data_IF_529544169645
#
_entry.id   IF_529544169645
#
_cell.length_a   1.000
_cell.length_b   1.000
_cell.length_c   1.000
_cell.angle_alpha   90.00
_cell.angle_beta   90.00
_cell.angle_gamma   90.00
#
_symmetry.space_group_name_H-M   'P 1'
#
loop_
_entity.id
_entity.type
_entity.pdbx_description
1 polymer ?
#
# COMPACT_ATOMS: atom_id res chain seq x y z
N UNK A 1 -2.02 46.22 68.76
CA UNK A 1 -0.44 46.31 68.71
C UNK A 1 0.39 45.15 67.82
N UNK A 2 1.63 46.03 67.47
CA UNK A 2 3.10 45.41 66.32
C UNK A 2 2.33 44.94 65.00
N UNK A 3 2.46 45.65 63.89
CA UNK A 3 3.32 45.64 62.68
C UNK A 3 4.13 44.47 62.43
N UNK A 4 4.51 44.68 60.72
CA UNK A 4 5.56 45.29 60.45
C UNK A 4 5.41 44.53 58.61
N UNK A 5 5.08 45.48 57.46
CA UNK A 5 6.50 46.08 56.56
C UNK A 5 7.29 44.85 55.39
N UNK A 6 7.20 45.20 54.55
CA UNK A 6 8.24 45.08 53.47
C UNK A 6 7.99 43.76 52.78
N UNK A 7 8.06 44.02 51.02
CA UNK A 7 8.81 44.44 50.45
C UNK A 7 8.46 43.92 48.91
N UNK A 8 8.74 44.86 48.21
CA UNK A 8 8.96 45.14 46.96
C UNK A 8 9.49 43.83 46.30
N UNK A 9 9.26 42.98 45.04
CA UNK A 9 10.14 42.24 43.89
C UNK A 9 9.56 42.77 42.70
N UNK A 10 9.77 43.40 41.88
CA UNK A 10 10.14 43.77 40.40
C UNK A 10 10.36 42.86 39.57
N UNK A 11 9.46 42.16 38.29
CA UNK A 11 9.97 40.83 38.17
C UNK A 11 10.07 41.44 36.39
N UNK A 12 11.34 41.18 36.02
CA UNK A 12 12.20 41.54 34.65
C UNK A 12 11.22 41.31 33.56
N UNK A 13 10.87 42.20 32.48
CA UNK A 13 10.56 41.82 31.33
C UNK A 13 12.13 41.54 30.90
N UNK A 14 12.07 40.22 30.08
CA UNK A 14 13.35 39.50 29.19
C UNK A 14 12.26 39.62 27.65
N UNK A 15 12.96 40.98 27.19
CA UNK A 15 12.70 40.60 26.12
C UNK A 15 14.00 39.68 24.62
N UNK A 16 13.33 38.78 24.47
CA UNK A 16 14.23 38.22 23.20
C UNK A 16 14.21 38.65 21.94
N UNK A 17 15.52 39.44 21.97
CA UNK A 17 15.34 40.30 20.41
C UNK A 17 16.23 38.28 19.40
N UNK A 18 15.27 38.12 18.94
CA UNK A 18 16.01 37.21 17.38
C UNK A 18 15.90 38.24 16.16
N UNK A 19 17.35 37.51 16.18
CA UNK A 19 18.47 38.37 15.14
C UNK A 19 17.62 37.84 13.80
N UNK A 20 17.21 38.33 12.72
CA UNK A 20 16.50 37.83 11.48
C UNK A 20 17.41 37.65 10.53
N UNK A 21 17.98 36.46 10.08
CA UNK A 21 19.22 36.60 8.95
C UNK A 21 18.32 36.72 7.55
N UNK A 22 18.36 38.13 7.46
CA UNK A 22 17.80 38.44 6.00
C UNK A 22 19.29 37.88 4.53
N UNK A 23 18.60 37.00 4.34
CA UNK A 23 19.42 36.40 2.83
C UNK A 23 19.47 37.44 2.09
N UNK A 24 20.62 38.37 1.40
CA UNK A 24 20.51 39.26 0.74
C UNK A 24 20.61 38.92 -0.74
N UNK A 25 19.34 38.91 -1.37
CA UNK A 25 19.07 39.08 -2.80
C UNK A 25 20.25 39.39 -3.62
N UNK A 26 20.83 38.86 -4.38
CA UNK A 26 22.00 39.33 -5.85
C UNK A 26 21.69 38.80 -6.94
N UNK A 27 20.78 39.91 -7.65
CA UNK A 27 20.32 39.81 -8.76
C UNK A 27 21.54 40.42 -9.39
N UNK A 28 22.62 40.27 -10.46
CA UNK A 28 22.89 40.74 -11.82
C UNK A 28 22.36 39.78 -13.41
N UNK A 29 22.39 40.86 -14.05
CA UNK A 29 21.47 40.32 -15.27
C UNK A 29 22.60 40.53 -16.62
N UNK A 30 21.91 39.73 -17.45
CA UNK A 30 22.60 39.63 -18.80
C UNK A 30 23.26 38.46 -19.66
N UNK A 31 22.70 37.23 -20.09
CA UNK A 31 23.57 36.95 -20.97
C UNK A 31 22.03 35.95 -21.75
N UNK A 32 21.30 36.70 -23.30
CA UNK A 32 20.73 36.10 -24.22
C UNK A 32 21.74 35.22 -25.02
N UNK A 33 20.93 33.66 -25.42
CA UNK A 33 21.34 32.95 -26.22
C UNK A 33 20.29 32.12 -26.81
N UNK A 34 20.06 32.46 -27.87
CA UNK A 34 18.83 31.35 -28.45
C UNK A 34 19.34 30.26 -28.93
N UNK A 35 18.92 28.72 -27.84
CA UNK A 35 19.25 27.88 -28.42
C UNK A 35 17.98 27.07 -28.11
N UNK A 36 17.82 26.19 -29.33
CA UNK A 36 16.61 25.20 -29.51
C UNK A 36 17.45 23.97 -29.46
N UNK A 37 17.27 23.56 -28.21
CA UNK A 37 17.30 22.09 -27.81
C UNK A 37 16.07 21.31 -27.78
N UNK A 38 15.90 20.29 -28.55
CA UNK A 38 15.28 19.06 -28.42
C UNK A 38 15.46 18.73 -27.02
N UNK A 39 14.10 18.47 -25.74
CA UNK A 39 14.25 17.93 -25.06
C UNK A 39 14.23 16.10 -25.08
N UNK A 40 15.65 16.23 -24.85
CA UNK A 40 15.62 14.38 -24.97
C UNK A 40 14.91 14.04 -23.34
N UNK A 41 13.87 13.23 -23.57
CA UNK A 41 13.55 11.92 -22.41
C UNK A 41 14.36 11.35 -21.86
N UNK A 42 15.28 11.74 -20.83
CA UNK A 42 16.61 11.44 -20.06
C UNK A 42 15.44 10.18 -19.27
N UNK A 43 15.41 9.17 -19.88
CA UNK A 43 15.27 7.57 -19.41
C UNK A 43 16.09 7.81 -18.10
N UNK A 44 15.18 7.50 -17.13
CA UNK A 44 15.64 7.05 -15.60
C UNK A 44 16.35 5.50 -16.04
N UNK A 45 17.44 5.39 -16.73
CA UNK A 45 18.53 4.28 -16.44
C UNK A 45 18.70 4.59 -14.58
N UNK A 46 18.38 3.43 -14.21
CA UNK A 46 18.28 2.84 -12.94
C UNK A 46 19.93 3.37 -12.56
N UNK A 47 19.85 4.38 -11.56
CA UNK A 47 21.04 4.99 -11.00
C UNK A 47 21.18 4.26 -9.98
N UNK A 48 22.25 3.17 -9.99
CA UNK A 48 22.76 2.09 -8.90
C UNK A 48 23.43 3.08 -7.83
N UNK A 49 22.35 3.33 -6.84
CA UNK A 49 22.62 3.91 -5.75
C UNK A 49 23.78 3.10 -5.25
N UNK A 50 25.32 4.12 -5.11
CA UNK A 50 26.26 3.60 -4.13
C UNK A 50 25.89 2.70 -3.21
N UNK A 51 26.56 1.63 -3.63
CA UNK A 51 26.60 0.08 -2.94
C UNK A 51 26.41 0.36 -1.26
N UNK A 52 25.35 0.31 -0.56
CA UNK A 52 25.60 -0.10 1.00
C UNK A 52 26.10 -1.77 0.69
N UNK A 53 27.15 -2.25 1.44
CA UNK A 53 27.74 -3.48 0.66
C UNK A 53 26.87 -4.66 1.68
N UNK A 54 26.34 -3.69 2.95
CA UNK A 54 25.84 -4.52 3.89
C UNK A 54 23.89 -4.88 3.33
N UNK A 55 23.17 -3.93 2.52
CA UNK A 55 22.07 -4.05 1.89
C UNK A 55 21.63 -5.44 2.25
N UNK A 56 20.15 -5.81 2.96
CA UNK A 56 19.42 -7.06 2.85
C UNK A 56 19.20 -7.55 1.57
N UNK A 57 19.88 -8.81 1.17
CA UNK A 57 19.46 -9.71 0.08
C UNK A 57 19.22 -10.80 0.41
N UNK A 58 17.60 -11.10 -0.56
CA UNK A 58 16.85 -12.35 -0.23
C UNK A 58 17.11 -13.21 -1.69
N UNK A 59 18.43 -12.74 -2.77
CA UNK A 59 18.60 -13.78 -3.47
C UNK A 59 17.37 -13.25 -4.91
N UNK A 60 16.29 -12.61 -4.56
CA UNK A 60 15.28 -12.38 -5.53
C UNK A 60 14.84 -11.07 -4.90
N UNK A 61 14.29 -9.81 -6.02
CA UNK A 61 13.22 -8.63 -5.16
C UNK A 61 11.98 -8.76 -5.25
N UNK A 62 11.12 -10.35 -6.26
CA UNK A 62 9.93 -10.76 -5.57
C UNK A 62 10.40 -12.32 -5.09
N UNK A 63 9.57 -12.04 -3.81
CA UNK A 63 9.11 -13.42 -2.92
C UNK A 63 7.93 -14.29 -3.14
N UNK A 64 7.59 -14.91 -3.54
CA UNK A 64 6.37 -15.60 -2.97
C UNK A 64 6.08 -16.89 -2.29
N UNK A 65 5.12 -16.72 -1.68
CA UNK A 65 4.87 -17.77 -1.03
C UNK A 65 4.43 -19.26 -1.63
N UNK A 66 4.70 -20.35 -0.76
CA UNK A 66 5.14 -21.39 -1.45
C UNK A 66 3.69 -22.37 -0.82
N UNK A 67 3.25 -23.20 -1.66
CA UNK A 67 2.07 -24.52 -1.06
C UNK A 67 2.73 -25.27 0.00
N UNK A 68 3.23 -24.66 1.16
CA UNK A 68 3.83 -25.96 2.28
C UNK A 68 3.39 -26.01 3.29
N UNK A 69 3.10 -27.03 4.15
CA UNK A 69 2.73 -27.26 5.21
C UNK A 69 3.59 -26.85 5.94
N UNK A 70 2.62 -25.53 6.56
CA UNK A 70 3.44 -24.78 8.19
C UNK A 70 4.19 -23.59 7.40
N UNK A 71 4.79 -22.91 8.08
CA UNK A 71 5.91 -21.99 7.88
C UNK A 71 6.76 -21.98 6.61
N UNK A 72 6.57 -21.04 5.69
CA UNK A 72 7.26 -20.75 4.84
C UNK A 72 8.30 -19.46 5.15
N UNK A 73 9.71 -19.59 5.23
CA UNK A 73 10.76 -18.81 5.77
C UNK A 73 11.51 -18.57 4.37
N UNK A 74 12.44 -17.26 4.50
CA UNK A 74 13.58 -16.77 3.51
C UNK A 74 14.43 -16.41 4.69
N UNK A 75 15.67 -16.48 4.50
CA UNK A 75 16.70 -15.83 5.13
C UNK A 75 17.71 -15.12 3.68
N UNK A 76 18.47 -13.81 4.44
CA UNK A 76 19.56 -13.05 3.48
C UNK A 76 20.27 -13.82 3.06
N UNK A 77 20.77 -13.71 1.94
CA UNK A 77 21.98 -14.42 1.32
C UNK A 77 23.22 -13.66 1.61
N UNK A 78 23.34 -12.73 1.93
CA UNK A 78 24.12 -11.77 2.56
C UNK A 78 24.26 -11.47 3.96
N UNK A 79 25.06 -10.85 4.90
CA UNK A 79 25.01 -10.95 6.08
C UNK A 79 25.52 -11.70 7.11
N UNK A 80 25.41 -12.94 6.28
CA UNK A 80 25.83 -14.24 7.47
C UNK A 80 26.91 -13.76 8.13
N UNK A 81 27.11 -14.04 9.22
CA UNK A 81 27.49 -13.86 10.51
C UNK A 81 27.91 -12.34 10.88
N UNK A 82 27.54 -11.23 10.03
CA UNK A 82 27.80 -9.96 10.79
C UNK A 82 26.50 -9.46 11.48
N UNK A 83 27.11 -9.24 12.89
CA UNK A 83 26.46 -8.93 13.98
C UNK A 83 25.53 -7.36 13.44
N UNK A 84 24.09 -7.28 13.85
CA UNK A 84 23.38 -6.12 13.30
C UNK A 84 21.74 -6.20 13.56
N UNK A 85 21.19 -5.04 12.61
CA UNK A 85 19.55 -5.43 13.48
C UNK A 85 18.54 -5.25 11.57
N UNK A 86 17.70 -5.66 11.79
CA UNK A 86 16.71 -6.16 10.54
C UNK A 86 16.03 -5.16 10.95
N UNK A 87 15.24 -4.76 10.06
CA UNK A 87 14.09 -3.27 9.96
C UNK A 87 13.44 -3.37 8.89
N UNK A 88 12.18 -3.08 8.71
CA UNK A 88 11.09 -3.48 7.39
C UNK A 88 10.39 -2.24 7.63
N UNK A 89 9.68 -1.38 6.47
CA UNK A 89 8.67 -1.12 6.55
C UNK A 89 8.29 -0.78 5.23
N UNK A 90 6.74 -0.92 5.11
CA UNK A 90 5.18 -0.63 6.09
C UNK A 90 5.85 -1.95 6.89
N UNK A 91 5.01 -2.04 8.12
CA UNK A 91 4.73 -3.14 9.15
C UNK A 91 4.19 -3.98 8.61
N UNK A 92 3.87 -5.06 8.69
CA UNK A 92 3.28 -6.43 7.80
C UNK A 92 3.89 -7.53 7.16
N UNK A 93 5.30 -7.16 7.35
CA UNK A 93 6.34 -7.89 7.02
C UNK A 93 6.68 -8.61 8.41
N UNK A 94 6.41 -10.21 8.46
CA UNK A 94 7.11 -10.80 9.55
C UNK A 94 8.71 -10.86 9.33
N UNK A 95 10.10 -10.27 10.06
CA UNK A 95 11.02 -10.27 9.69
C UNK A 95 11.36 -10.23 11.41
N UNK A 96 12.42 -11.12 11.39
CA UNK A 96 13.03 -11.70 12.60
C UNK A 96 14.39 -10.32 12.34
N UNK A 97 13.99 -9.34 13.64
CA UNK A 97 14.82 -8.64 13.72
C UNK A 97 16.69 -8.69 14.37
N UNK A 98 16.84 -10.15 14.34
CA UNK A 98 18.73 -10.26 14.68
C UNK A 98 18.92 -10.85 13.31
N UNK A 99 18.12 -12.01 12.72
CA UNK A 99 19.05 -13.16 11.54
C UNK A 99 18.69 -12.16 10.33
N UNK A 100 17.33 -11.45 10.37
CA UNK A 100 16.36 -11.25 9.20
C UNK A 100 15.83 -12.38 8.10
N UNK A 101 15.71 -13.11 8.61
CA UNK A 101 14.64 -14.53 8.33
C UNK A 101 13.25 -13.75 8.20
N UNK A 102 13.09 -14.20 6.83
CA UNK A 102 11.31 -13.75 6.96
C UNK A 102 10.20 -14.93 6.54
N UNK A 103 9.47 -14.34 7.45
CA UNK A 103 8.34 -15.89 7.65
C UNK A 103 7.41 -15.03 6.62
N UNK A 104 7.31 -15.78 5.11
CA UNK A 104 6.10 -15.06 4.27
C UNK A 104 5.02 -15.72 4.33
N UNK A 105 4.69 -16.33 5.43
CA UNK A 105 3.34 -17.58 5.72
C UNK A 105 2.55 -16.15 6.50
N UNK A 106 3.08 -15.87 7.64
CA UNK A 106 2.67 -14.30 8.76
C UNK A 106 3.13 -13.19 8.21
N UNK A 107 3.22 -13.14 6.42
CA UNK A 107 3.75 -11.72 6.38
C UNK A 107 2.89 -11.04 5.76
N UNK A 108 2.08 -9.90 5.13
CA UNK A 108 1.39 -9.50 4.48
C UNK A 108 1.74 -9.07 2.43
N UNK A 109 1.21 -10.22 1.57
CA UNK A 109 1.11 -10.47 0.65
C UNK A 109 0.92 -8.90 -0.69
N UNK A 110 1.49 -8.95 -1.91
CA UNK A 110 1.02 -7.96 -2.63
C UNK A 110 1.29 -6.92 -2.63
N UNK A 111 2.01 -6.99 -1.53
CA UNK A 111 3.29 -5.22 -1.33
C UNK A 111 4.30 -5.09 -1.54
N UNK A 112 4.57 -3.98 -1.58
CA UNK A 112 6.21 -3.70 -1.51
C UNK A 112 6.93 -3.39 -0.10
N UNK A 113 8.02 -3.57 0.54
CA UNK A 113 8.61 -3.35 1.76
C UNK A 113 9.80 -2.85 1.39
N UNK A 114 10.41 -1.91 2.27
CA UNK A 114 11.82 -1.62 2.16
C UNK A 114 12.38 -2.52 3.66
N UNK A 115 13.42 -3.03 3.12
CA UNK A 115 14.18 -4.14 4.20
C UNK A 115 15.44 -3.33 4.60
N UNK A 116 15.94 -2.86 5.88
CA UNK A 116 17.21 -1.87 6.74
C UNK A 116 18.24 -3.17 7.26
N UNK A 117 19.36 -2.84 7.29
CA UNK A 117 20.02 -3.83 8.45
C UNK A 117 20.84 -2.59 8.60
N UNK A 118 21.25 -2.37 9.82
CA UNK A 118 22.13 -1.70 10.45
C UNK A 118 23.20 -2.40 11.18
N UNK A 119 24.37 -2.25 10.95
CA UNK A 119 25.67 -3.33 11.34
C UNK A 119 25.81 -2.37 12.83
N UNK A 120 26.20 -3.32 13.44
CA UNK A 120 26.53 -3.06 15.04
C UNK A 120 27.94 -2.51 15.14
N UNK A 121 27.86 -1.60 15.98
CA UNK A 121 28.80 -0.95 16.17
C UNK A 121 29.16 0.21 15.26
N UNK A 122 27.77 1.03 14.37
CA UNK A 122 27.63 1.82 13.34
C UNK A 122 26.07 2.57 13.48
N UNK A 123 25.79 3.65 12.37
CA UNK A 123 24.93 4.17 12.53
C UNK A 123 24.21 3.98 11.07
N UNK A 124 24.99 3.56 10.66
CA UNK A 124 24.81 3.15 8.62
C UNK A 124 23.74 2.03 8.48
N UNK A 125 22.51 2.63 7.80
CA UNK A 125 21.60 1.85 7.45
C UNK A 125 21.34 1.44 6.22
N UNK A 126 21.84 0.44 6.14
CA UNK A 126 21.57 -0.17 4.48
C UNK A 126 20.26 -0.37 3.92
N UNK A 127 19.54 -0.02 2.79
CA UNK A 127 18.07 -0.37 2.72
C UNK A 127 18.39 -1.21 1.19
N UNK A 128 17.30 -1.91 1.24
CA UNK A 128 16.82 -2.85 -0.05
C UNK A 128 15.36 -2.24 0.13
N UNK A 129 15.04 -2.69 -1.10
CA UNK A 129 13.60 -2.99 -1.98
C UNK A 129 13.27 -4.70 -2.10
N UNK A 130 11.96 -4.84 -1.43
CA UNK A 130 11.25 -6.32 -1.41
C UNK A 130 9.77 -6.46 -1.92
N UNK A 131 9.42 -7.12 -2.52
CA UNK A 131 8.16 -7.38 -3.07
C UNK A 131 7.67 -8.67 -2.28
N UNK A 132 6.80 -8.79 -1.86
CA UNK A 132 6.08 -10.58 -1.42
C UNK A 132 4.91 -10.31 -2.46
N UNK A 133 5.08 -11.23 -3.31
CA UNK A 133 4.05 -11.66 -4.46
C UNK A 133 2.92 -11.79 -3.94
N UNK A 134 1.60 -11.78 -4.88
CA UNK A 134 0.56 -11.65 -4.64
C UNK A 134 -0.40 -10.48 -5.10
N UNK A 135 -1.82 -10.77 -4.44
CA UNK A 135 -2.47 -9.73 -4.83
C UNK A 135 -2.94 -8.00 -4.07
N UNK A 136 -2.91 -6.91 -4.96
CA UNK A 136 -3.65 -5.69 -4.01
C UNK A 136 -4.78 -5.13 -4.55
N UNK A 137 -5.07 -4.12 -4.04
CA UNK A 137 -6.20 -3.09 -4.56
C UNK A 137 -5.19 -1.59 -4.59
N UNK A 138 -5.59 -0.82 -5.33
CA UNK A 138 -5.51 0.30 -5.39
C UNK A 138 -6.37 1.52 -4.58
N UNK A 139 -6.27 1.67 -3.61
CA UNK A 139 -7.15 3.07 -3.30
C UNK A 139 -7.61 3.97 -3.87
N UNK A 140 -9.13 4.29 -3.97
CA UNK A 140 -9.73 4.83 -5.11
C UNK A 140 -10.99 4.87 -4.53
N UNK A 141 -11.62 6.04 -5.40
CA UNK A 141 -13.13 6.96 -5.42
C UNK A 141 -13.56 6.38 -6.27
N UNK A 142 -14.90 5.24 -6.51
CA UNK A 142 -15.43 4.77 -7.20
C UNK A 142 -16.54 6.08 -7.87
N UNK A 143 -17.24 6.57 -8.48
CA UNK A 143 -18.18 7.18 -9.24
C UNK A 143 -19.15 6.06 -10.03
N UNK A 144 -19.93 5.66 -9.09
CA UNK A 144 -21.35 4.84 -10.21
C UNK A 144 -21.87 5.43 -11.13
N UNK A 145 -22.09 6.30 -10.98
CA UNK A 145 -22.69 7.32 -11.93
C UNK A 145 -21.58 7.87 -13.37
N UNK A 146 -20.94 7.78 -13.13
CA UNK A 146 -20.07 7.48 -14.16
C UNK A 146 -19.16 6.12 -14.84
N UNK A 147 -19.99 5.22 -14.34
CA UNK A 147 -19.70 3.92 -14.90
C UNK A 147 -18.23 2.94 -13.91
N UNK A 148 -18.04 4.15 -13.19
CA UNK A 148 -16.18 3.43 -12.48
C UNK A 148 -17.37 2.60 -11.31
N UNK A 149 -17.26 1.48 -12.21
CA UNK A 149 -17.89 0.39 -11.36
C UNK A 149 -17.24 -0.98 -10.93
N UNK A 150 -15.68 -1.11 -11.55
CA UNK A 150 -14.94 -2.45 -11.44
C UNK A 150 -13.46 -1.71 -10.89
N UNK A 151 -13.56 -2.08 -9.14
CA UNK A 151 -11.80 -2.21 -8.52
C UNK A 151 -11.50 -3.46 -9.36
N UNK A 152 -10.09 -3.04 -9.97
CA UNK A 152 -9.30 -4.10 -10.40
C UNK A 152 -7.87 -4.54 -9.27
N UNK A 153 -7.61 -6.01 -9.26
CA UNK A 153 -6.53 -6.24 -8.92
C UNK A 153 -5.32 -5.61 -9.32
N UNK A 154 -3.82 -5.26 -8.44
CA UNK A 154 -2.51 -5.28 -9.07
C UNK A 154 -1.84 -6.62 -8.91
N UNK A 155 -0.73 -7.01 -9.07
CA UNK A 155 -0.11 -8.43 -8.56
C UNK A 155 1.15 -7.67 -8.55
N UNK A 156 1.64 -8.22 -7.51
CA UNK A 156 3.36 -8.08 -6.92
C UNK A 156 3.61 -6.61 -6.77
N UNK A 157 2.69 -5.82 -5.90
CA UNK A 157 2.84 -4.57 -5.81
C UNK A 157 3.09 -3.79 -7.39
N UNK A 158 2.86 -4.26 -8.37
CA UNK A 158 3.00 -3.27 -9.65
C UNK A 158 2.12 -2.79 -10.29
N UNK A 159 1.70 -1.75 -10.15
CA UNK A 159 -0.11 -1.47 -11.19
C UNK A 159 -0.08 -1.24 -12.37
N UNK A 160 1.14 -1.21 -13.00
CA UNK A 160 1.28 -1.15 -14.59
C UNK A 160 1.89 -2.69 -14.93
N UNK A 161 1.76 -3.86 -14.25
CA UNK A 161 2.24 -5.00 -14.81
C UNK A 161 1.08 -5.62 -15.52
N UNK A 162 1.17 -6.54 -16.55
CA UNK A 162 0.13 -7.20 -16.97
C UNK A 162 -0.46 -7.79 -16.13
N UNK A 163 -1.83 -8.28 -16.30
CA UNK A 163 -2.24 -8.80 -15.20
C UNK A 163 -2.37 -10.24 -15.25
N UNK A 164 -2.13 -11.12 -14.35
CA UNK A 164 -1.22 -12.85 -14.15
C UNK A 164 -2.87 -13.51 -14.52
N UNK A 165 -4.32 -12.92 -14.31
CA UNK A 165 -5.34 -13.73 -14.53
C UNK A 165 -5.80 -13.29 -15.81
N UNK A 166 -6.92 -14.12 -16.36
CA UNK A 166 -7.60 -14.15 -17.60
C UNK A 166 -8.41 -13.10 -17.54
N UNK A 167 -8.84 -12.44 -18.86
CA UNK A 167 -9.98 -11.51 -18.94
C UNK A 167 -11.53 -12.18 -18.26
N UNK A 168 -12.15 -11.68 -17.92
CA UNK A 168 -13.87 -12.01 -17.16
C UNK A 168 -15.15 -10.82 -17.28
N UNK A 169 -15.58 -11.37 -17.32
CA UNK A 169 -16.97 -10.84 -17.26
C UNK A 169 -17.90 -11.12 -16.31
N UNK A 170 -18.81 -10.23 -15.97
CA UNK A 170 -20.62 -10.41 -14.79
C UNK A 170 -20.82 -11.97 -14.79
N UNK A 171 -20.78 -12.79 -15.87
CA UNK A 171 -21.09 -14.25 -15.64
C UNK A 171 -19.98 -15.06 -14.70
N UNK A 172 -18.72 -14.35 -14.36
CA UNK A 172 -17.63 -15.27 -13.54
C UNK A 172 -17.88 -15.18 -12.11
N UNK A 173 -18.99 -15.47 -11.36
CA UNK A 173 -19.41 -15.52 -9.71
C UNK A 173 -19.65 -17.01 -9.78
N UNK A 174 -19.35 -17.71 -8.52
CA UNK A 174 -19.91 -18.43 -7.78
C UNK A 174 -21.66 -18.86 -7.73
N UNK A 175 -22.45 -17.86 -8.32
CA UNK A 175 -23.81 -18.10 -7.75
C UNK A 175 -24.31 -18.86 -9.63
N UNK A 176 -23.55 -18.23 -10.44
CA UNK A 176 -23.82 -19.04 -11.77
C UNK A 176 -23.12 -20.26 -12.81
N UNK A 177 -22.70 -20.80 -11.31
CA UNK A 177 -22.32 -21.82 -11.75
C UNK A 177 -20.43 -22.36 -12.24
N UNK A 178 -20.12 -21.47 -12.39
CA UNK A 178 -18.90 -21.20 -12.35
C UNK A 178 -18.08 -21.04 -10.71
N UNK A 179 -17.79 -22.17 -10.49
CA UNK A 179 -17.20 -21.85 -9.05
C UNK A 179 -15.72 -21.94 -8.57
N UNK A 180 -14.98 -21.80 -10.02
CA UNK A 180 -13.48 -22.37 -8.97
C UNK A 180 -12.74 -21.39 -9.79
N UNK A 181 -12.74 -20.33 -10.27
CA UNK A 181 -11.85 -19.61 -11.09
C UNK A 181 -11.01 -20.29 -12.86
N UNK A 182 -9.81 -20.29 -12.89
CA UNK A 182 -9.11 -21.43 -13.51
C UNK A 182 -7.88 -22.07 -13.47
N UNK A 183 -7.16 -21.97 -14.60
CA UNK A 183 -5.42 -22.79 -14.38
C UNK A 183 -4.76 -21.62 -13.71
N UNK A 184 -5.12 -20.12 -14.02
CA UNK A 184 -4.27 -19.17 -13.89
C UNK A 184 -4.92 -18.46 -12.59
N UNK A 185 -5.98 -18.39 -12.31
CA UNK A 185 -6.35 -17.47 -11.45
C UNK A 185 -7.57 -18.52 -10.39
N UNK A 186 -7.59 -18.31 -9.13
CA UNK A 186 -8.84 -18.87 -8.07
C UNK A 186 -8.91 -18.11 -7.13
N UNK A 187 -10.27 -16.86 -7.33
CA UNK A 187 -10.33 -16.11 -6.77
C UNK A 187 -11.77 -16.37 -5.77
N UNK A 188 -12.22 -15.98 -4.62
CA UNK A 188 -12.76 -16.41 -3.36
C UNK A 188 -12.89 -17.72 -3.19
N UNK A 189 -12.18 -18.53 -3.19
CA UNK A 189 -11.37 -19.79 -2.98
C UNK A 189 -12.11 -20.15 -1.46
N UNK A 190 -12.98 -19.32 -0.95
CA UNK A 190 -13.14 -19.75 0.26
C UNK A 190 -14.72 -20.88 0.58
N UNK A 191 -14.08 -22.12 0.89
CA UNK A 191 -15.01 -23.50 1.05
C UNK A 191 -16.02 -23.28 2.34
N UNK A 192 -16.04 -22.06 2.57
CA UNK A 192 -16.83 -21.83 3.53
C UNK A 192 -17.78 -20.92 3.31
N UNK A 193 -18.62 -20.77 3.71
CA UNK A 193 -20.14 -19.80 3.72
C UNK A 193 -19.42 -18.53 4.07
N UNK A 194 -18.59 -17.73 4.14
CA UNK A 194 -17.60 -17.35 4.35
C UNK A 194 -17.20 -16.34 3.31
N UNK A 195 -16.94 -16.73 2.26
CA UNK A 195 -16.41 -15.81 1.08
C UNK A 195 -16.63 -14.54 0.75
N UNK A 196 -15.72 -13.89 0.10
CA UNK A 196 -16.54 -12.61 -0.02
C UNK A 196 -17.41 -12.21 -1.10
N UNK A 197 -18.49 -13.42 -2.05
CA UNK A 197 -18.96 -13.44 -2.65
C UNK A 197 -20.05 -13.74 -1.68
N UNK A 198 -20.17 -14.98 -0.56
CA UNK A 198 -21.42 -14.60 0.24
C UNK A 198 -21.63 -13.86 0.67
N UNK A 199 -20.50 -13.08 1.32
CA UNK A 199 -20.48 -11.53 1.86
C UNK A 199 -21.13 -10.29 1.11
N UNK A 200 -21.98 -10.97 -0.15
CA UNK A 200 -21.91 -9.89 -1.12
C UNK A 200 -21.25 -8.72 -1.57
N UNK A 201 -19.74 -9.09 -1.58
CA UNK A 201 -18.80 -8.71 -2.27
C UNK A 201 -18.81 -9.18 -3.62
N UNK A 202 -18.50 -8.85 -4.80
CA UNK A 202 -19.00 -9.58 -6.12
C UNK A 202 -17.48 -9.58 -6.28
N UNK A 203 -16.73 -10.27 -6.33
CA UNK A 203 -15.41 -10.86 -6.53
C UNK A 203 -15.53 -11.54 -7.89
N UNK A 204 -14.85 -11.50 -9.44
CA UNK A 204 -15.08 -12.30 -10.01
C UNK A 204 -13.78 -13.80 -9.97
N UNK A 205 -14.20 -14.67 -10.15
CA UNK A 205 -13.35 -16.01 -9.12
C UNK A 205 -11.96 -16.25 -10.45
N UNK A 206 -11.98 -15.68 -12.01
CA UNK A 206 -11.03 -15.92 -12.93
C UNK A 206 -9.96 -14.97 -12.90
N UNK A 207 -10.80 -13.57 -12.78
CA UNK A 207 -9.51 -12.04 -12.91
C UNK A 207 -9.47 -11.32 -11.42
N UNK A 208 -10.06 -11.84 -10.48
CA UNK A 208 -9.96 -10.97 -9.21
C UNK A 208 -10.87 -9.73 -9.11
N UNK A 209 -11.38 -8.97 -10.14
CA UNK A 209 -12.12 -7.80 -10.62
C UNK A 209 -13.61 -7.60 -9.32
N UNK A 210 -13.76 -7.01 -8.51
CA UNK A 210 -14.59 -6.58 -8.33
C UNK A 210 -15.42 -5.54 -8.57
N UNK A 211 -16.49 -5.74 -8.86
CA UNK A 211 -18.05 -5.25 -9.54
C UNK A 211 -18.31 -4.79 -8.61
N UNK A 212 -17.98 -3.38 -8.09
CA UNK A 212 -19.09 -2.52 -6.78
C UNK A 212 -20.33 -2.59 -6.86
N UNK A 213 -20.62 -1.79 -8.22
CA UNK A 213 -22.15 -1.92 -8.71
C UNK A 213 -22.85 -3.29 -7.85
N UNK A 214 -22.42 -3.81 -8.48
CA UNK A 214 -23.34 -5.53 -8.10
C UNK A 214 -23.47 -5.70 -6.50
N UNK A 215 -22.06 -5.26 -6.20
CA UNK A 215 -21.91 -5.44 -4.67
C UNK A 215 -22.77 -4.98 -4.04
N UNK A 216 -22.80 -3.94 -4.47
CA UNK A 216 -24.04 -2.90 -3.81
C UNK A 216 -25.42 -2.90 -3.83
N UNK A 217 -26.20 -3.44 -5.31
CA UNK A 217 -27.15 -4.14 -5.04
C UNK A 217 -27.16 -5.31 -4.80
N UNK A 218 -26.46 -6.49 -4.20
CA UNK A 218 -26.57 -7.27 -3.59
C UNK A 218 -26.52 -7.26 -2.01
N UNK A 219 -26.44 -6.28 -1.74
CA UNK A 219 -26.82 -5.97 -0.32
C UNK A 219 -25.20 -5.59 0.44
N UNK A 220 -24.16 -5.63 -0.01
CA UNK A 220 -22.86 -5.42 0.95
C UNK A 220 -23.12 -4.87 2.10
N UNK A 221 -23.51 -3.50 2.13
CA UNK A 221 -23.35 -2.73 2.62
C UNK A 221 -24.91 -2.52 3.57
N UNK A 222 -25.80 -3.66 3.12
CA UNK A 222 -27.21 -3.51 3.65
C UNK A 222 -27.91 -2.76 2.85
N UNK A 223 -29.25 -2.60 3.51
CA UNK A 223 -30.58 -2.47 2.19
C UNK A 223 -30.13 -0.69 2.02
N UNK A 224 -29.99 0.69 3.26
CA UNK A 224 -30.17 1.12 3.23
C UNK A 224 -28.50 1.79 3.46
N UNK A 225 -27.18 2.05 2.90
CA UNK A 225 -26.00 2.43 3.62
C UNK A 225 -26.24 3.81 3.59
N UNK A 226 -25.61 4.38 4.62
CA UNK A 226 -25.39 6.13 5.37
C UNK A 226 -23.87 6.33 5.06
N UNK A 227 -23.40 7.44 4.51
CA UNK A 227 -22.36 8.19 4.37
C UNK A 227 -21.24 7.77 5.52
N UNK A 228 -20.72 6.81 4.97
CA UNK A 228 -19.12 6.80 5.94
C UNK A 228 -19.34 5.44 6.28
N UNK A 229 -20.31 4.25 6.06
CA UNK A 229 -20.71 3.52 6.05
C UNK A 229 -19.92 2.38 5.84
N UNK A 230 -18.78 1.28 5.98
CA UNK A 230 -18.28 0.52 5.61
C UNK A 230 -18.18 -0.68 6.08
N UNK A 231 -17.80 -1.95 5.38
CA UNK A 231 -17.20 -3.53 5.67
C UNK A 231 -15.97 -3.23 5.48
N UNK A 232 -15.32 -4.57 6.08
CA UNK A 232 -13.95 -5.34 5.49
C UNK A 232 -14.32 -6.80 4.96
N UNK A 233 -14.05 -7.35 3.86
CA UNK A 233 -14.26 -8.41 3.39
C UNK A 233 -13.00 -8.61 2.81
N UNK A 234 -12.78 -10.04 3.65
CA UNK A 234 -11.51 -11.12 3.17
C UNK A 234 -11.20 -11.75 1.47
N UNK A 235 -10.74 -11.78 1.18
CA UNK A 235 -11.04 -12.50 -0.43
C UNK A 235 -9.53 -13.13 0.03
N UNK A 236 -9.97 -14.67 -0.31
CA UNK A 236 -8.96 -15.85 -0.30
C UNK A 236 -8.67 -16.01 -1.79
N UNK A 237 -7.72 -16.52 -2.41
CA UNK A 237 -6.80 -16.50 -3.80
C UNK A 237 -5.97 -17.60 -3.91
N UNK A 238 -5.95 -18.04 -4.96
CA UNK A 238 -4.27 -19.02 -5.48
C UNK A 238 -4.16 -18.14 -6.66
N UNK A 239 -2.92 -17.83 -6.88
CA UNK A 239 -2.23 -17.60 -8.43
C UNK A 239 -1.29 -18.71 -9.21
N UNK A 240 -1.63 -18.96 -10.32
CA UNK A 240 -0.48 -20.03 -11.14
C UNK A 240 0.40 -19.43 -11.28
N UNK A 241 1.22 -18.27 -10.56
CA UNK A 241 2.58 -17.88 -10.42
C UNK A 241 3.42 -18.76 -10.25
N UNK A 242 4.71 -17.52 -9.43
CA UNK A 242 6.03 -18.46 -8.99
C UNK A 242 5.43 -18.85 -7.60
N UNK A 243 4.09 -18.66 -6.92
CA UNK A 243 3.77 -19.06 -5.68
C UNK A 243 3.25 -20.59 -5.69
N UNK A 244 2.92 -20.61 -7.15
CA UNK A 244 2.24 -22.51 -7.46
C UNK A 244 1.07 -22.67 -6.80
N UNK A 245 0.12 -21.65 -7.11
CA UNK A 245 -1.42 -22.12 -6.33
C UNK A 245 -1.18 -22.04 -4.64
N UNK A 246 0.03 -21.06 -4.22
CA UNK A 246 -0.36 -21.15 -2.69
C UNK A 246 -1.40 -20.48 -1.94
N UNK A 247 -2.29 -20.85 -0.90
CA UNK A 247 -3.26 -20.06 -0.39
C UNK A 247 -3.27 -19.09 0.13
N UNK A 248 -3.89 -17.65 -0.40
CA UNK A 248 -3.55 -16.42 -0.13
C UNK A 248 -4.95 -15.39 0.23
N UNK A 249 -4.26 -14.91 0.81
CA UNK A 249 -5.68 -13.71 1.50
C UNK A 249 -5.24 -12.28 1.49
N UNK A 250 -6.24 -11.28 1.54
CA UNK A 250 -5.85 -9.91 1.56
C UNK A 250 -7.88 -9.58 2.12
N UNK A 251 -6.92 -8.75 2.57
CA UNK A 251 -8.83 -7.83 3.01
C UNK A 251 -8.77 -6.71 2.53
N UNK A 252 -9.74 -6.22 2.30
CA UNK A 252 -10.06 -5.20 1.17
C UNK A 252 -11.50 -4.28 2.35
N UNK A 253 -11.51 -3.20 2.39
CA UNK A 253 -12.56 -2.15 3.49
C UNK A 253 -13.14 -1.35 2.03
N UNK A 254 -14.45 -1.79 1.58
CA UNK A 254 -15.36 -0.92 1.18
C UNK A 254 -16.44 0.09 2.15
N UNK A 255 -16.09 1.60 1.36
CA UNK A 255 -16.77 2.53 1.82
C UNK A 255 -17.75 2.79 1.04
N UNK A 256 -19.41 3.26 1.64
CA UNK A 256 -19.99 4.00 1.14
C UNK A 256 -20.48 5.73 1.34
N UNK A 257 -20.49 6.68 0.38
CA UNK A 257 -20.75 7.44 0.30
C UNK A 257 -21.84 7.58 -0.38
N UNK A 258 -23.10 8.73 -0.68
CA UNK A 258 -24.29 8.73 -1.65
C UNK A 258 -23.79 9.70 -2.84
N UNK A 259 -23.09 10.71 -2.56
CA UNK A 259 -22.14 11.98 -3.38
C UNK A 259 -20.64 12.30 -2.90
N UNK A 260 -20.09 12.44 -4.12
CA UNK A 260 -18.77 12.54 -4.32
C UNK A 260 -18.44 13.94 -2.90
N UNK A 261 -19.60 14.77 -3.24
CA UNK A 261 -19.30 15.60 -2.35
C UNK A 261 -19.23 15.41 -0.91
N UNK A 262 -20.13 14.62 -0.11
CA UNK A 262 -20.11 13.99 0.88
C UNK A 262 -18.74 13.19 1.41
N UNK A 263 -17.92 13.07 0.76
CA UNK A 263 -16.84 12.43 1.30
C UNK A 263 -15.69 13.86 1.73
N UNK A 264 -14.95 13.33 2.79
CA UNK A 264 -14.47 14.53 3.62
C UNK A 264 -13.29 15.01 2.89
N UNK A 265 -12.89 16.04 3.47
CA UNK A 265 -11.55 16.47 2.05
C UNK A 265 -10.57 15.75 2.17
N UNK A 266 -9.83 15.26 3.87
CA UNK A 266 -9.23 15.06 4.04
C UNK A 266 -9.18 13.24 3.71
N UNK A 267 -10.22 12.70 3.45
CA UNK A 267 -10.06 11.32 3.31
C UNK A 267 -9.81 10.99 1.52
N UNK A 268 -10.81 11.98 0.66
CA UNK A 268 -10.17 12.52 -0.64
C UNK A 268 -8.47 12.19 -0.82
N UNK A 269 -8.08 13.52 0.37
CA UNK A 269 -6.53 13.86 0.04
C UNK A 269 -5.66 12.12 0.39
N UNK A 270 -5.78 11.64 1.40
CA UNK A 270 -5.61 10.29 2.00
C UNK A 270 -5.28 9.30 0.24
N UNK A 271 -6.67 9.22 0.08
CA UNK A 271 -7.07 8.32 -1.28
C UNK A 271 -6.02 8.74 -2.49
N UNK A 272 -6.18 10.12 -2.79
CA UNK A 272 -5.46 10.52 -3.49
C UNK A 272 -3.63 10.18 -3.38
N UNK A 273 -3.75 10.69 -2.38
CA UNK A 273 -2.08 10.49 -1.94
C UNK A 273 -1.43 9.29 -1.67
N UNK A 274 -2.27 7.79 -1.48
CA UNK A 274 -1.96 6.64 -1.20
C UNK A 274 -2.05 5.98 -3.23
N UNK A 275 -2.92 6.60 -3.58
CA UNK A 275 -3.20 5.81 -5.21
C UNK A 275 -1.83 6.53 -5.72
N UNK A 276 -1.26 7.82 -6.06
CA UNK A 276 -0.13 8.66 -6.54
C UNK A 276 1.28 7.74 -5.77
N UNK A 277 1.38 7.25 -4.85
CA UNK A 277 2.66 6.53 -4.05
C UNK A 277 2.50 5.02 -4.60
N UNK A 278 1.12 4.62 -4.64
CA UNK A 278 0.57 2.98 -5.46
C UNK A 278 1.89 3.51 -6.98
N UNK A 279 1.43 4.29 -7.54
CA UNK A 279 1.93 4.28 -9.09
C UNK A 279 3.18 4.74 -9.39
N UNK A 280 4.16 5.84 -8.05
CA UNK A 280 4.95 6.02 -8.01
C UNK A 280 6.12 4.85 -7.50
N UNK A 281 5.49 4.32 -7.06
CA UNK A 281 6.05 2.84 -6.13
C UNK A 281 6.66 3.80 -4.59
N UNK A 282 6.12 4.35 -4.18
CA UNK A 282 6.88 4.87 -2.88
C UNK A 282 6.13 4.20 -1.79
N UNK A 283 6.98 3.92 -0.97
CA UNK A 283 6.72 3.90 0.31
C UNK A 283 6.24 3.91 1.38
N UNK A 284 5.11 4.15 2.12
CA UNK A 284 5.17 5.38 3.26
C UNK A 284 5.27 4.62 4.18
N UNK A 285 6.26 4.77 5.55
CA UNK A 285 6.77 4.03 6.97
C UNK A 285 4.97 4.53 7.66
N UNK A 286 3.76 3.99 7.42
CA UNK A 286 2.88 4.01 8.11
C UNK A 286 2.39 2.38 7.89
N UNK A 287 1.51 1.62 9.25
CA UNK A 287 1.44 0.49 9.03
C UNK A 287 -0.08 -0.03 7.89
N UNK A 288 0.47 -1.44 6.65
CA UNK A 288 -0.38 -1.69 5.85
C UNK A 288 -1.67 -1.59 6.40
N UNK A 289 -2.78 -0.85 5.61
CA UNK A 289 -4.06 -1.05 5.92
C UNK A 289 -4.65 -1.84 5.05
N UNK A 290 -6.09 -2.13 4.94
CA UNK A 290 -6.82 -2.66 3.89
C UNK A 290 -6.89 -1.98 2.72
N UNK A 291 -6.80 -2.38 1.80
CA UNK A 291 -6.80 -1.38 -0.16
C UNK A 291 -8.51 -0.49 0.43
N UNK A 292 -8.55 0.52 0.61
CA UNK A 292 -9.08 1.52 0.59
C UNK A 292 -10.55 1.78 -0.90
N UNK A 293 -11.93 0.99 -0.96
CA UNK A 293 -12.57 1.24 -2.16
C UNK A 293 -14.00 1.66 -1.58
N UNK A 294 -13.71 2.81 -2.08
CA UNK A 294 -14.63 4.26 -1.63
C UNK A 294 -16.24 4.16 -2.78
N UNK A 295 -17.07 3.57 -2.77
CA UNK A 295 -18.64 4.01 -3.94
C UNK A 295 -18.70 5.19 -3.53
N UNK A 296 -19.46 6.04 -4.42
CA UNK A 296 -20.07 7.16 -4.42
C UNK A 296 -20.44 7.95 -5.39
N UNK A 297 -21.60 8.22 -6.04
CA UNK A 297 -22.50 8.86 -6.49
C UNK A 297 -23.46 8.67 -6.95
N UNK A 298 -24.36 8.01 -6.60
CA UNK A 298 -25.96 7.32 -6.84
C UNK A 298 -26.79 8.39 -6.89
N UNK A 299 -26.96 9.26 -6.24
CA UNK A 299 -27.97 10.39 -6.18
C UNK A 299 -27.69 11.75 -6.94
N UNK A 300 -28.22 12.18 -8.23
CA UNK A 300 -27.91 13.30 -8.65
C UNK A 300 -28.17 14.33 -7.68
#
# INVERSE_FOLDING_TARGET
>A
MKSTLCTFASCLLILFVIPACNKADKTDPDAVDTGNESGNETNLTNTTSTQCPNAPSYGDSILYLQPVKGNYTVEPVNNKGVQGTYLSWPEGLDINATTGLINITQSETGIRYNVAFVKKGTTDTCISTLILGGVSYIDSIYVLSKNDTLAAPIFNANPNASPVCDGSDDTDYPDNGNHNGNNKCQFDDDTTSQGANAQKLRVRTVSGIINLKKSLDDGLLGKNPRNGHFKKVKIEYRLNDNSKKADQKITVQVMYYDKVSSIPNDLKQDVASKRKNAFTYKIIAEKPRPPLLIIAGLAN
#
